data_IF_602306155791
#
_entry.id   IF_602306155791
#
_cell.length_a   1.000
_cell.length_b   1.000
_cell.length_c   1.000
_cell.angle_alpha   90.00
_cell.angle_beta   90.00
_cell.angle_gamma   90.00
#
_symmetry.space_group_name_H-M   'P 1'
#
loop_
_entity.id
_entity.type
_entity.pdbx_description
1 polymer ?
#
# COMPACT_ATOMS: atom_id res chain seq x y z
N UNK A 1 20.78 9.92 -13.12
CA UNK A 1 19.81 10.86 -13.41
C UNK A 1 18.73 10.95 -12.11
N UNK A 2 18.54 12.70 -12.29
CA UNK A 2 17.59 12.09 -10.67
C UNK A 2 16.52 13.01 -11.24
N UNK A 3 15.49 11.99 -10.85
CA UNK A 3 13.66 12.11 -11.35
C UNK A 3 13.21 12.69 -10.40
N UNK A 4 12.13 13.52 -10.09
CA UNK A 4 11.07 14.23 -8.99
C UNK A 4 9.77 13.58 -9.41
N UNK A 5 8.79 13.04 -8.54
CA UNK A 5 7.25 13.02 -9.47
C UNK A 5 6.22 13.31 -8.22
N UNK A 6 5.30 13.69 -8.63
CA UNK A 6 4.30 14.48 -7.56
C UNK A 6 3.30 13.69 -8.10
N UNK A 7 2.73 12.77 -9.20
CA UNK A 7 1.42 12.22 -9.30
C UNK A 7 1.88 10.78 -9.43
N UNK A 8 0.83 10.13 -9.54
CA UNK A 8 0.72 8.73 -9.81
C UNK A 8 0.87 8.80 -11.07
N UNK A 9 0.51 9.02 -12.24
CA UNK A 9 0.78 9.08 -13.96
C UNK A 9 2.56 9.37 -13.91
N UNK A 10 3.06 10.58 -13.73
CA UNK A 10 4.47 10.61 -13.19
C UNK A 10 5.31 9.59 -13.02
N UNK A 11 4.79 9.18 -11.82
CA UNK A 11 5.79 7.83 -11.27
C UNK A 11 5.48 6.72 -11.63
N UNK A 12 4.57 6.44 -12.84
CA UNK A 12 4.11 5.23 -14.40
C UNK A 12 5.72 5.51 -14.95
N UNK A 13 5.06 6.54 -15.27
CA UNK A 13 5.80 7.34 -16.41
C UNK A 13 8.00 7.49 -16.49
N UNK A 14 7.67 7.75 -14.99
CA UNK A 14 9.12 7.74 -14.08
C UNK A 14 9.59 6.14 -14.40
N UNK A 15 8.85 5.05 -14.22
CA UNK A 15 9.65 4.00 -13.78
C UNK A 15 9.57 3.40 -15.23
N UNK A 16 8.90 3.72 -16.24
CA UNK A 16 9.00 2.82 -17.32
C UNK A 16 10.08 2.88 -17.82
N UNK A 17 10.47 4.86 -18.13
CA UNK A 17 11.87 4.93 -18.69
C UNK A 17 13.11 4.45 -17.85
N UNK A 18 12.86 4.49 -16.13
CA UNK A 18 13.96 4.12 -15.59
C UNK A 18 14.31 2.45 -15.79
N UNK A 19 13.22 1.36 -15.91
CA UNK A 19 13.21 0.63 -16.22
C UNK A 19 14.50 0.24 -17.51
N UNK A 20 13.69 0.71 -18.59
CA UNK A 20 13.95 0.88 -19.90
C UNK A 20 15.86 1.41 -20.03
N UNK A 21 15.92 2.57 -19.40
CA UNK A 21 17.40 3.04 -19.70
C UNK A 21 18.22 2.00 -18.42
N UNK A 22 17.88 1.63 -17.48
CA UNK A 22 18.33 0.46 -16.99
C UNK A 22 18.86 -1.19 -17.45
N UNK A 23 18.18 -1.51 -18.46
CA UNK A 23 18.12 -2.70 -19.72
C UNK A 23 18.58 -2.22 -20.59
N UNK A 24 18.55 -1.39 -21.34
CA UNK A 24 19.38 -0.91 -22.26
C UNK A 24 20.67 -0.38 -22.55
N UNK A 25 20.48 0.61 -21.28
CA UNK A 25 22.12 1.50 -21.63
C UNK A 25 22.49 1.60 -20.28
N UNK A 26 22.15 0.33 -19.39
CA UNK A 26 22.96 0.24 -17.91
C UNK A 26 23.14 1.37 -17.19
N UNK A 27 22.04 1.85 -17.24
CA UNK A 27 21.82 3.44 -16.28
C UNK A 27 20.73 3.63 -15.41
N UNK A 28 21.38 3.69 -14.08
CA UNK A 28 20.47 3.19 -13.17
C UNK A 28 19.78 5.44 -12.90
N UNK A 29 18.81 5.10 -12.69
CA UNK A 29 17.80 6.25 -12.47
C UNK A 29 17.21 6.37 -10.94
N UNK A 30 17.39 7.58 -10.43
CA UNK A 30 16.84 7.73 -9.13
C UNK A 30 15.84 8.51 -9.28
N UNK A 31 14.42 8.10 -8.01
CA UNK A 31 13.42 8.74 -8.48
C UNK A 31 12.89 8.83 -7.17
N UNK A 32 13.24 10.23 -6.95
CA UNK A 32 12.12 11.21 -6.03
C UNK A 32 10.60 11.08 -6.06
N UNK A 33 9.92 10.07 -4.95
CA UNK A 33 8.49 10.17 -4.90
C UNK A 33 8.07 10.70 -3.43
N UNK A 34 6.93 12.06 -4.04
CA UNK A 34 6.34 12.81 -3.46
C UNK A 34 5.34 12.11 -2.96
N UNK A 35 5.10 11.79 -2.13
CA UNK A 35 3.53 11.01 -1.22
C UNK A 35 3.15 11.82 -0.59
N UNK A 36 2.02 12.48 -0.60
CA UNK A 36 0.58 12.62 -0.36
C UNK A 36 -0.71 12.03 0.62
N UNK A 37 -0.30 10.53 0.72
CA UNK A 37 -1.22 10.05 1.98
C UNK A 37 -0.58 9.00 2.08
N UNK A 38 -0.75 8.85 3.36
CA UNK A 38 -0.44 7.99 4.56
C UNK A 38 -1.57 7.04 4.41
N UNK A 39 -1.39 5.90 3.76
CA UNK A 39 -2.18 4.49 4.19
C UNK A 39 -1.86 4.16 5.54
N UNK A 40 -2.84 4.55 6.55
CA UNK A 40 -2.44 4.53 7.91
C UNK A 40 -2.52 2.74 8.35
N UNK A 41 -1.90 2.47 8.70
CA UNK A 41 -0.72 1.06 8.76
C UNK A 41 -1.79 0.12 8.80
N UNK A 42 -1.30 -0.32 7.66
CA UNK A 42 -1.99 -2.08 7.40
C UNK A 42 -1.49 -3.11 7.50
N UNK A 43 -0.08 -2.60 7.40
CA UNK A 43 1.18 -3.37 8.33
C UNK A 43 1.24 -3.90 9.45
N UNK A 44 0.38 -3.11 10.29
CA UNK A 44 0.99 -2.92 12.00
C UNK A 44 1.01 -4.78 12.15
N UNK A 45 1.89 -5.29 13.14
CA UNK A 45 1.92 -6.33 13.18
C UNK A 45 0.26 -6.60 13.88
N UNK A 46 -0.41 -5.73 15.14
CA UNK A 46 -1.26 -6.12 15.76
C UNK A 46 -2.50 -5.66 14.61
N UNK A 47 -2.58 -5.03 13.69
CA UNK A 47 -3.70 -4.88 12.92
C UNK A 47 -3.87 -6.05 11.72
N UNK A 48 -2.21 -7.07 11.73
CA UNK A 48 -2.37 -8.64 10.82
C UNK A 48 -2.66 -9.69 12.31
N UNK A 49 -2.90 -9.23 13.33
CA UNK A 49 -3.09 -10.34 14.91
C UNK A 49 -4.28 -10.74 14.15
N UNK A 50 -5.25 -11.62 14.11
CA UNK A 50 -6.18 -12.75 14.41
C UNK A 50 -7.05 -11.69 15.47
N UNK A 51 -8.32 -11.55 15.46
CA UNK A 51 -9.25 -10.93 16.56
C UNK A 51 -9.21 -12.17 17.81
N UNK A 52 -9.09 -11.54 18.45
CA UNK A 52 -8.82 -12.33 19.94
C UNK A 52 -10.54 -11.95 20.55
N UNK A 53 -10.98 -13.23 20.47
CA UNK A 53 -12.35 -13.42 20.57
C UNK A 53 -12.32 -12.76 22.22
N UNK A 54 -13.21 -11.49 22.32
CA UNK A 54 -13.09 -10.61 23.42
C UNK A 54 -14.79 -11.09 23.96
N UNK A 55 -14.60 -11.89 25.49
CA UNK A 55 -16.00 -12.41 26.10
C UNK A 55 -16.66 -13.68 25.34
N UNK A 56 -17.27 -14.41 26.03
CA UNK A 56 -17.56 -15.74 26.19
C UNK A 56 -18.93 -15.65 24.80
N UNK A 57 -19.21 -14.88 24.18
CA UNK A 57 -20.04 -14.52 23.25
C UNK A 57 -20.70 -16.14 22.87
N UNK A 58 -20.79 -16.94 23.09
CA UNK A 58 -21.45 -18.37 22.27
C UNK A 58 -22.40 -17.57 20.60
N UNK A 59 -22.14 -18.45 19.65
CA UNK A 59 -22.78 -18.30 18.64
C UNK A 59 -24.47 -18.26 18.75
N UNK A 60 -24.78 -18.75 19.92
CA UNK A 60 -26.64 -18.78 20.47
C UNK A 60 -26.65 -17.54 21.28
N UNK A 61 -25.58 -16.84 21.60
CA UNK A 61 -26.01 -15.34 21.84
C UNK A 61 -26.43 -14.33 20.98
N UNK A 62 -26.19 -14.87 19.31
CA UNK A 62 -26.02 -13.97 18.54
C UNK A 62 -27.19 -13.79 17.99
N UNK A 63 -27.78 -12.32 17.46
CA UNK A 63 -29.12 -12.24 16.98
C UNK A 63 -29.01 -11.82 15.82
N UNK A 64 -30.52 -11.76 14.98
CA UNK A 64 -30.58 -11.24 13.74
C UNK A 64 -30.39 -10.20 13.54
N UNK A 65 -28.51 -9.66 12.84
CA UNK A 65 -28.34 -8.28 12.30
C UNK A 65 -29.39 -7.95 11.11
N UNK A 66 -30.36 -6.79 11.49
CA UNK A 66 -31.20 -5.84 10.13
C UNK A 66 -30.52 -5.50 9.10
N UNK A 67 -29.81 -5.71 8.43
CA UNK A 67 -29.64 -5.09 7.32
C UNK A 67 -27.72 -4.39 6.99
N UNK A 68 -27.47 -4.68 6.27
CA UNK A 68 -26.06 -3.91 6.13
C UNK A 68 -26.57 -2.66 5.33
#
# INVERSE_FOLDING_TARGET
EGVAVSTMDELRDALAKAVDAQMNDGVTTFIEVMLNQELGEPFRRDAMKKPVAVAGISPSDMRPQQGA
#
